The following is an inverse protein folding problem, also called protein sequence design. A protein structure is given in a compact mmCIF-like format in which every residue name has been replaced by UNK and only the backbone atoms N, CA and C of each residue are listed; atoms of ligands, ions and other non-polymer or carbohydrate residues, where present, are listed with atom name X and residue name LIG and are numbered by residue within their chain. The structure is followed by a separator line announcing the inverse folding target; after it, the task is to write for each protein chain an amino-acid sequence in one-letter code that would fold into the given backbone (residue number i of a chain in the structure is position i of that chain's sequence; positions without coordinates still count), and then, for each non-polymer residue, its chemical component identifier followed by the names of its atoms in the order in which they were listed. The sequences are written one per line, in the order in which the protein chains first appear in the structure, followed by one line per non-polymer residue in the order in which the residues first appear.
data_IF_811217726743
#
_entry.id   IF_811217726743
#
_cell.length_a   1.000
_cell.length_b   1.000
_cell.length_c   1.000
_cell.angle_alpha   90.00
_cell.angle_beta   90.00
_cell.angle_gamma   90.00
#
_symmetry.space_group_name_H-M   'P 1'
#
loop_
_entity.id
_entity.type
_entity.pdbx_description
1 polymer ?
#
# COMPACT_ATOMS: atom_id res chain seq x y z
N UNK A 1 22.02 -6.94 -4.99
CA UNK A 1 20.92 -5.56 -4.91
C UNK A 1 21.07 -4.58 -5.71
N UNK A 2 20.07 -4.54 -6.65
CA UNK A 2 20.52 -3.33 -7.72
C UNK A 2 19.16 -2.06 -7.23
N UNK A 3 19.52 -1.27 -6.70
CA UNK A 3 18.54 -0.08 -5.96
C UNK A 3 17.84 0.61 -7.27
N UNK A 4 18.32 1.01 -8.16
CA UNK A 4 18.10 1.54 -9.28
C UNK A 4 17.20 0.84 -9.94
N UNK A 5 17.30 -0.95 -10.44
CA UNK A 5 15.98 -1.86 -11.31
C UNK A 5 14.81 -1.69 -10.11
N UNK A 6 15.23 -1.90 -8.93
CA UNK A 6 14.14 -1.65 -7.80
C UNK A 6 12.97 -0.75 -7.84
N UNK A 7 13.32 0.35 -7.99
CA UNK A 7 12.77 1.92 -8.64
C UNK A 7 12.51 1.68 -9.69
N UNK A 8 13.11 1.57 -10.39
CA UNK A 8 12.53 1.35 -12.41
C UNK A 8 11.26 0.31 -12.53
N UNK A 9 11.32 -1.08 -11.50
CA UNK A 9 10.58 -1.87 -11.56
C UNK A 9 9.09 -1.21 -10.58
N UNK A 10 8.95 -1.02 -9.38
CA UNK A 10 7.92 -0.36 -8.77
C UNK A 10 7.39 0.47 -10.04
N UNK A 11 7.77 1.45 -10.44
CA UNK A 11 7.07 2.88 -11.08
C UNK A 11 6.96 1.85 -12.27
N UNK A 12 7.48 0.70 -13.21
CA UNK A 12 6.42 0.01 -14.32
C UNK A 12 5.33 -0.85 -13.17
N UNK A 13 5.43 -1.18 -12.18
CA UNK A 13 3.93 -1.88 -11.52
C UNK A 13 2.99 -1.13 -10.98
N UNK A 14 3.52 0.57 -11.11
CA UNK A 14 2.52 1.27 -10.32
C UNK A 14 1.70 1.65 -11.85
N UNK A 15 2.31 1.91 -12.99
CA UNK A 15 1.76 2.13 -13.95
C UNK A 15 0.86 0.71 -14.48
N UNK A 16 1.02 -0.19 -15.07
CA UNK A 16 0.54 -1.38 -14.81
C UNK A 16 -0.52 -1.35 -14.14
N UNK A 17 -0.63 -1.15 -13.04
CA UNK A 17 -2.06 -1.53 -12.17
C UNK A 17 -2.61 0.08 -12.68
N UNK A 18 -2.56 1.38 -13.12
CA UNK A 18 -3.07 2.50 -13.58
C UNK A 18 -3.82 1.95 -15.04
N UNK A 19 -3.25 1.57 -15.80
CA UNK A 19 -3.21 0.80 -16.94
C UNK A 19 -4.40 -0.43 -16.36
N UNK A 20 -4.01 -1.37 -15.52
CA UNK A 20 -4.99 -2.26 -16.01
C UNK A 20 -6.77 -1.92 -15.22
N UNK A 21 -6.37 -0.70 -14.36
CA UNK A 21 -7.80 0.23 -14.00
C UNK A 21 -8.61 0.76 -15.27
N UNK A 22 -7.99 1.12 -16.13
CA UNK A 22 -8.77 1.43 -17.61
C UNK A 22 -10.35 0.41 -18.38
N UNK A 23 -11.46 0.92 -17.78
CA UNK A 23 -12.10 0.37 -18.43
C UNK A 23 -12.46 1.31 -19.71
N UNK A 24 -12.60 0.19 -21.01
CA UNK A 24 -12.80 0.59 -21.93
C UNK A 24 -12.74 2.57 -22.06
N UNK A 25 -11.06 2.31 -22.70
CA UNK A 25 -10.27 3.95 -23.04
C UNK A 25 -10.55 5.13 -22.47
N UNK A 26 -11.34 4.89 -20.98
CA UNK A 26 -11.23 6.10 -19.96
C UNK A 26 -10.45 6.20 -19.60
N UNK A 27 -9.72 7.25 -19.21
CA UNK A 27 -8.65 7.97 -18.59
C UNK A 27 -9.03 7.79 -16.65
N UNK A 28 -8.11 7.06 -16.18
CA UNK A 28 -8.64 7.12 -14.91
C UNK A 28 -9.01 8.53 -14.22
N UNK A 29 -9.81 8.84 -13.06
CA UNK A 29 -10.10 9.62 -12.56
C UNK A 29 -9.40 9.77 -11.03
N UNK A 30 -8.98 11.04 -10.51
CA UNK A 30 -8.75 11.05 -9.01
C UNK A 30 -7.23 10.51 -8.58
N UNK A 31 -6.92 9.71 -7.71
CA UNK A 31 -5.76 9.15 -7.05
C UNK A 31 -5.56 7.96 -7.65
N UNK A 32 -6.54 7.51 -8.69
CA UNK A 32 -5.91 6.16 -9.62
C UNK A 32 -5.17 6.88 -10.92
N UNK A 33 -5.45 8.19 -10.99
CA UNK A 33 -4.63 8.55 -12.61
C UNK A 33 -3.24 8.32 -12.87
N UNK A 34 -2.43 8.82 -11.79
CA UNK A 34 -0.97 8.60 -11.91
C UNK A 34 -0.76 8.32 -10.05
N UNK A 35 0.69 8.05 -10.19
CA UNK A 35 1.42 7.59 -9.21
C UNK A 35 1.90 8.91 -8.63
N UNK A 36 2.69 10.07 -9.56
CA UNK A 36 3.15 11.29 -9.09
C UNK A 36 1.98 12.07 -8.73
N UNK A 37 0.54 12.24 -9.11
CA UNK A 37 -0.21 13.26 -8.11
C UNK A 37 -0.65 12.60 -7.19
N UNK A 38 -0.21 11.00 -6.58
CA UNK A 38 -0.74 10.43 -5.22
C UNK A 38 0.77 11.50 -4.53
N UNK A 39 1.42 11.64 -4.55
CA UNK A 39 2.87 11.93 -4.00
C UNK A 39 2.41 13.07 -3.41
N UNK A 40 2.36 14.06 -4.86
CA UNK A 40 2.07 15.36 -4.38
C UNK A 40 0.65 15.86 -3.51
N UNK A 41 -0.53 14.93 -3.59
CA UNK A 41 -1.50 14.68 -2.62
C UNK A 41 -1.16 14.60 -1.35
N UNK A 42 -0.25 13.75 -1.41
CA UNK A 42 0.24 12.84 0.11
C UNK A 42 1.63 14.12 0.34
N UNK A 43 2.02 14.94 -0.03
CA UNK A 43 2.86 16.37 0.67
C UNK A 43 1.72 17.10 0.98
N UNK A 44 0.98 17.51 0.32
CA UNK A 44 -0.16 18.54 0.47
C UNK A 44 -0.57 18.32 1.48
N UNK A 45 -1.27 16.73 1.87
CA UNK A 45 -2.45 16.37 2.95
C UNK A 45 -1.23 16.14 3.91
N UNK A 46 -0.15 16.28 3.99
CA UNK A 46 1.06 16.39 4.91
C UNK A 46 0.79 17.32 6.08
N UNK A 47 1.13 18.48 4.88
CA UNK A 47 0.95 19.81 5.21
C UNK A 47 -0.07 20.32 6.50
N UNK A 48 -1.19 19.96 5.64
CA UNK A 48 -2.56 20.39 5.52
C UNK A 48 -3.22 19.50 6.66
N UNK A 49 -2.51 18.25 7.05
CA UNK A 49 -3.03 17.19 8.20
C UNK A 49 -2.23 18.01 9.84
N UNK A 50 -0.73 18.34 9.29
CA UNK A 50 -0.09 18.98 10.46
C UNK A 50 -0.55 20.42 11.14
N UNK A 51 -0.95 21.21 10.29
CA UNK A 51 -1.64 22.10 10.17
C UNK A 51 -2.76 22.78 11.27
N UNK A 52 -3.80 21.98 10.57
CA UNK A 52 -5.12 21.84 11.14
C UNK A 52 -5.08 20.32 12.69
N UNK A 53 -4.54 19.58 13.03
CA UNK A 53 -4.14 18.65 13.70
C UNK A 53 -3.31 19.44 15.02
N UNK A 54 -2.25 20.48 14.49
CA UNK A 54 -1.94 21.35 15.49
C UNK A 54 -3.10 22.51 16.45
N UNK A 55 -3.57 23.29 15.19
CA UNK A 55 -4.64 24.15 15.83
C UNK A 55 -5.60 23.32 16.65
N UNK A 56 -5.89 22.25 16.39
CA UNK A 56 -7.04 21.25 16.99
C UNK A 56 -6.27 21.33 18.17
N UNK A 57 -5.38 20.75 18.53
CA UNK A 57 -4.67 20.01 19.31
C UNK A 57 -4.26 21.03 20.59
N UNK A 58 -3.76 22.53 20.16
CA UNK A 58 -3.95 23.75 20.99
C UNK A 58 -5.33 24.33 21.39
N UNK A 59 -6.01 24.02 20.67
CA UNK A 59 -7.94 24.84 20.68
C UNK A 59 -8.38 23.89 21.79
N UNK A 60 -8.61 22.86 20.91
CA UNK A 60 -9.84 21.65 21.80
C UNK A 60 -9.28 20.90 22.89
N UNK A 61 -8.07 19.77 22.34
CA UNK A 61 -7.26 19.26 23.08
C UNK A 61 -6.59 19.22 24.56
N UNK A 62 -5.86 20.84 24.57
CA UNK A 62 -5.35 21.18 25.62
C UNK A 62 -6.43 21.01 27.53
N UNK A 63 -7.69 21.15 27.09
CA UNK A 63 -8.97 20.68 27.81
C UNK A 63 -8.71 19.52 28.26
N UNK A 64 -8.35 18.47 27.56
CA UNK A 64 -8.15 17.01 27.71
C UNK A 64 -7.20 16.04 27.50
N UNK A 65 -5.56 16.95 28.17
CA UNK A 65 -4.32 16.27 28.09
C UNK A 65 -3.94 15.93 27.21
N UNK A 66 -3.28 16.64 26.48
CA UNK A 66 -3.13 16.84 24.99
C UNK A 66 -1.83 16.03 25.15
N UNK A 67 -1.13 16.03 25.78
CA UNK A 67 0.48 14.94 25.88
C UNK A 67 -0.13 13.83 26.69
N UNK A 68 -1.10 12.97 27.24
CA UNK A 68 -1.23 11.58 27.09
C UNK A 68 -2.02 11.29 25.92
N UNK A 69 -2.56 12.08 25.27
CA UNK A 69 -3.13 11.13 24.06
C UNK A 69 -2.16 11.59 23.13
N UNK A 70 -1.27 12.13 22.81
CA UNK A 70 0.21 11.89 21.86
C UNK A 70 0.73 10.67 22.49
N UNK A 71 1.34 10.29 23.46
CA UNK A 71 1.90 8.97 23.95
C UNK A 71 1.24 7.68 23.68
N UNK A 72 -0.54 8.00 23.72
CA UNK A 72 -1.07 6.66 23.46
C UNK A 72 -1.14 6.11 22.16
N UNK A 73 -1.37 7.43 21.23
CA UNK A 73 -1.44 7.25 19.76
C UNK A 73 -0.05 6.62 19.35
N UNK A 74 1.11 7.16 19.85
CA UNK A 74 2.09 6.71 19.00
C UNK A 74 2.61 5.08 19.79
N UNK A 75 1.95 4.87 20.71
CA UNK A 75 2.03 3.28 21.02
C UNK A 75 1.30 2.26 20.12
N UNK A 76 0.48 3.20 19.88
CA UNK A 76 -0.93 2.11 18.50
C UNK A 76 -0.34 2.47 17.27
N UNK A 77 0.08 3.96 17.24
CA UNK A 77 0.57 4.30 15.84
C UNK A 77 0.87 3.38 14.87
N UNK A 78 2.18 2.01 15.29
CA UNK A 78 2.92 0.86 14.00
C UNK A 78 1.43 -0.45 14.02
N UNK A 79 0.44 -0.41 14.93
CA UNK A 79 -0.36 -1.52 14.64
C UNK A 79 -1.21 -0.69 13.82
N UNK A 80 -2.07 0.41 14.08
CA UNK A 80 -2.72 0.95 12.92
C UNK A 80 -2.35 1.23 11.49
N UNK A 81 -0.78 1.54 11.38
CA UNK A 81 -0.34 1.45 10.23
C UNK A 81 0.14 -0.12 9.20
N UNK A 82 0.60 -1.48 10.09
CA UNK A 82 0.35 -2.57 9.35
C UNK A 82 -1.14 -2.67 9.49
N UNK A 83 -2.25 -2.28 9.76
CA UNK A 83 -3.97 -2.94 9.70
C UNK A 83 -3.87 -1.99 8.35
N UNK A 84 -3.74 -0.75 8.36
CA UNK A 84 -3.86 0.31 7.35
C UNK A 84 -3.31 -0.32 6.39
N UNK A 85 -2.38 -0.54 5.99
CA UNK A 85 -1.57 -1.08 4.53
C UNK A 85 -1.81 -2.89 4.53
N UNK A 86 -2.13 -3.51 4.95
CA UNK A 86 -3.04 -4.89 4.58
C UNK A 86 -4.20 -4.34 4.55
N UNK A 87 -5.15 -3.46 4.50
CA UNK A 87 -6.60 -3.17 4.52
C UNK A 87 -6.52 -2.20 3.18
N UNK A 88 -5.67 -1.57 2.72
CA UNK A 88 -5.77 -1.04 1.57
C UNK A 88 -4.70 -2.01 0.65
N UNK A 89 -3.85 -3.02 0.90
CA UNK A 89 -3.45 -3.73 0.56
C UNK A 89 -4.60 -4.73 -0.44
N UNK A 90 -5.71 -5.37 0.75
CA UNK A 90 -6.77 -6.46 0.04
C UNK A 90 -7.86 -5.58 -0.95
N UNK A 91 -8.01 -4.45 -0.65
CA UNK A 91 -8.78 -3.33 -1.57
C UNK A 91 -8.15 -3.69 -3.15
N UNK A 92 -6.65 -2.99 -2.68
CA UNK A 92 -6.14 -2.96 -4.21
C UNK A 92 -5.97 -4.25 -5.13
N UNK A 93 -5.75 -5.17 -4.05
CA UNK A 93 -5.83 -6.48 -5.04
C UNK A 93 -7.19 -6.88 -5.58
N UNK A 94 -8.07 -6.84 -4.88
CA UNK A 94 -9.22 -7.10 -5.19
C UNK A 94 -9.40 -6.00 -6.42
N UNK A 95 -9.21 -5.14 -6.19
CA UNK A 95 -9.37 -4.01 -7.65
C UNK A 95 -8.69 -3.61 -9.07
N UNK A 96 -7.67 -4.66 -8.86
CA UNK A 96 -7.51 -5.64 -10.23
C UNK A 96 -7.87 -6.27 -10.93
N UNK A 97 -8.26 -6.43 -12.38
CA UNK A 97 -8.56 -7.83 -13.02
C UNK A 97 -7.01 -8.62 -12.56
N UNK A 98 -7.87 -9.92 -12.88
CA UNK A 98 -6.40 -11.24 -12.51
C UNK A 98 -5.45 -11.40 -13.68
N UNK A 99 -5.55 -10.82 -14.72
CA UNK A 99 -5.10 -11.05 -15.94
C UNK A 99 -4.05 -10.36 -15.69
N UNK A 100 -3.67 -9.48 -15.04
CA UNK A 100 -2.29 -8.45 -14.16
C UNK A 100 -2.17 -9.01 -13.44
N UNK A 101 -2.05 -9.68 -12.53
CA UNK A 101 -1.86 -10.02 -10.96
C UNK A 101 -1.01 -11.03 -10.95
N UNK A 102 -0.78 -12.10 -11.94
CA UNK A 102 0.22 -13.35 -12.19
C UNK A 102 1.28 -13.36 -11.52
N UNK A 103 1.92 -13.59 -10.66
CA UNK A 103 3.26 -14.04 -10.33
C UNK A 103 4.30 -14.23 -11.44
N UNK A 104 3.54 -15.41 -11.71
CA UNK A 104 4.45 -16.03 -12.82
C UNK A 104 5.22 -15.34 -13.80
N UNK A 105 4.77 -14.15 -14.54
CA UNK A 105 5.58 -13.16 -14.90
C UNK A 105 7.05 -13.00 -14.41
N UNK A 106 6.96 -12.85 -13.35
CA UNK A 106 8.49 -12.70 -12.30
C UNK A 106 9.40 -14.07 -13.09
N UNK A 107 9.49 -14.79 -13.26
CA UNK A 107 9.91 -16.06 -13.69
C UNK A 107 10.16 -16.09 -15.02
N UNK A 108 10.03 -15.31 -15.64
CA UNK A 108 10.44 -14.88 -17.30
C UNK A 108 11.12 -13.40 -17.34
N UNK A 109 11.50 -12.40 -16.32
CA UNK A 109 12.15 -11.44 -15.86
C UNK A 109 13.20 -12.09 -15.56
N UNK A 110 14.76 -11.13 -16.05
CA UNK A 110 15.93 -11.39 -15.33
C UNK A 110 16.17 -10.85 -13.89
N UNK A 111 15.35 -10.44 -13.06
CA UNK A 111 15.36 -9.82 -11.35
C UNK A 111 15.13 -10.83 -10.46
N UNK A 112 15.69 -10.85 -9.44
CA UNK A 112 15.44 -11.37 -8.13
C UNK A 112 14.37 -11.10 -7.86
N UNK A 113 13.64 -12.42 -7.01
CA UNK A 113 12.72 -12.34 -6.37
C UNK A 113 12.49 -11.16 -4.92
N UNK A 114 13.53 -11.04 -4.57
CA UNK A 114 13.66 -10.21 -3.52
C UNK A 114 13.29 -8.50 -4.02
N UNK A 115 14.28 -8.48 -5.35
CA UNK A 115 13.78 -7.18 -6.00
C UNK A 115 12.56 -6.82 -6.52
N UNK A 116 11.77 -8.09 -6.59
CA UNK A 116 10.40 -8.23 -7.34
C UNK A 116 9.33 -7.79 -6.17
N UNK A 117 9.81 -8.37 -4.78
CA UNK A 117 9.10 -8.15 -3.59
C UNK A 117 9.07 -6.60 -3.23
N UNK A 118 10.51 -6.26 -3.41
CA UNK A 118 10.54 -4.57 -2.85
C UNK A 118 10.05 -3.68 -3.72
N UNK A 119 10.26 -3.80 -4.80
CA UNK A 119 9.67 -3.05 -5.81
C UNK A 119 8.07 -2.98 -6.10
N UNK A 120 7.44 -4.14 -5.65
CA UNK A 120 5.94 -4.18 -5.73
C UNK A 120 5.88 -3.40 -4.07
N UNK A 121 5.83 -3.98 -3.00
CA UNK A 121 5.80 -2.88 -2.20
C UNK A 121 6.12 -1.58 -2.08
N UNK A 122 6.84 -1.31 -2.45
CA UNK A 122 7.43 0.58 -3.13
C UNK A 122 6.24 0.87 -3.70
N UNK A 123 5.97 0.40 -4.96
CA UNK A 123 4.34 0.41 -5.78
C UNK A 123 3.30 0.75 -5.06
N UNK A 124 2.76 -0.17 -3.74
CA UNK A 124 2.04 0.03 -3.08
C UNK A 124 2.20 1.41 -2.40
N UNK A 125 2.89 1.45 -1.61
CA UNK A 125 3.34 2.91 -1.17
C UNK A 125 2.73 4.01 -1.97
N UNK A 126 3.18 4.26 -2.97
CA UNK A 126 2.87 5.35 -3.85
C UNK A 126 1.40 5.88 -4.34
N UNK A 127 0.51 4.68 -3.76
CA UNK A 127 -0.94 4.63 -3.69
C UNK A 127 -1.73 4.65 -2.36
N UNK A 128 -0.44 4.66 -1.19
CA UNK A 128 -0.86 4.97 0.15
C UNK A 128 -0.53 6.15 0.50
N UNK A 129 0.78 7.04 -0.18
CA UNK A 129 1.16 8.10 -0.18
C UNK A 129 0.02 9.11 0.46
N UNK A 130 -1.21 9.54 -0.41
CA UNK A 130 -2.29 10.28 0.61
C UNK A 130 -2.75 10.40 1.41
N UNK A 131 -2.81 8.73 2.12
CA UNK A 131 -3.30 8.47 3.32
C UNK A 131 -2.45 8.94 4.52
N UNK A 132 -0.82 8.37 4.04
CA UNK A 132 0.36 8.63 4.74
C UNK A 132 0.67 9.93 5.05
N UNK A 133 0.61 10.75 4.09
CA UNK A 133 0.59 12.13 4.58
C UNK A 133 -0.39 12.71 5.74
N UNK A 134 -1.22 12.34 5.51
CA UNK A 134 -2.35 12.55 6.47
C UNK A 134 -2.13 12.09 7.78
N UNK A 135 -1.87 10.79 7.99
CA UNK A 135 -1.32 10.49 9.39
C UNK A 135 0.22 10.66 9.18
N UNK A 136 0.72 10.79 9.18
CA UNK A 136 2.17 11.52 9.16
C UNK A 136 1.92 12.55 9.21
N UNK A 137 1.47 13.44 9.20
CA UNK A 137 1.09 14.86 9.37
C UNK A 137 0.53 15.50 10.43
N UNK A 138 -0.55 14.51 10.98
CA UNK A 138 -1.56 14.34 11.80
C UNK A 138 -0.58 14.25 12.95
N UNK A 139 0.46 13.23 13.01
CA UNK A 139 1.22 12.93 14.49
C UNK A 139 1.87 14.27 14.56
N UNK A 140 2.73 14.67 13.25
CA UNK A 140 4.07 15.61 13.84
C UNK A 140 3.11 16.96 14.26
N UNK A 141 1.90 17.84 13.67
CA UNK A 141 1.07 18.46 14.49
C UNK A 141 0.84 18.12 15.73
N UNK A 142 0.50 17.14 16.41
CA UNK A 142 0.25 16.51 17.34
C UNK A 142 1.66 16.91 18.03
N UNK A 143 2.67 16.37 17.81
CA UNK A 143 3.51 15.78 18.54
C UNK A 143 4.91 17.59 18.48
N UNK A 144 4.27 18.83 17.98
CA UNK A 144 4.40 19.92 18.06
C UNK A 144 3.79 20.52 18.98
N UNK A 145 2.49 20.30 18.60
CA UNK A 145 1.67 21.05 19.78
C UNK A 145 2.07 20.59 21.28
N UNK A 146 2.12 19.64 21.46
CA UNK A 146 2.91 18.79 22.70
C UNK A 146 4.01 18.92 23.29
N UNK A 147 4.75 19.66 22.07
CA UNK A 147 6.65 19.75 22.89
C UNK A 147 7.17 18.32 22.43
N UNK A 148 6.48 17.26 22.23
CA UNK A 148 6.99 16.15 22.16
C UNK A 148 7.62 15.62 20.91
N UNK A 149 8.08 16.59 19.98
CA UNK A 149 8.91 15.82 19.06
C UNK A 149 9.78 14.29 18.66
N UNK A 150 10.24 14.04 20.20
CA UNK A 150 11.01 12.87 20.30
C UNK A 150 9.80 11.36 19.85
N UNK A 151 9.07 11.52 20.72
CA UNK A 151 8.14 10.49 20.75
C UNK A 151 7.47 10.31 19.63
N UNK A 152 7.08 11.67 18.79
CA UNK A 152 6.53 11.44 17.40
C UNK A 152 7.39 11.24 16.69
N UNK A 153 8.63 11.84 16.50
CA UNK A 153 9.62 11.18 15.72
C UNK A 153 9.46 9.53 15.62
N UNK A 154 9.78 9.23 16.98
CA UNK A 154 10.33 7.56 17.24
C UNK A 154 8.67 6.76 17.03
N UNK A 155 7.82 7.04 17.05
CA UNK A 155 6.37 6.52 16.46
C UNK A 155 6.77 6.82 15.03
N UNK A 156 6.59 7.61 14.54
CA UNK A 156 6.51 7.96 12.86
C UNK A 156 7.30 6.67 12.73
N UNK A 157 8.56 6.70 13.11
CA UNK A 157 9.73 5.46 12.75
C UNK A 157 9.55 4.01 12.82
N UNK A 158 8.97 3.78 14.09
CA UNK A 158 8.56 2.46 14.16
C UNK A 158 6.93 2.18 13.41
N UNK A 159 6.50 3.31 13.34
CA UNK A 159 5.61 2.99 12.09
C UNK A 159 5.63 2.69 11.00
N UNK A 160 6.23 3.24 9.98
CA UNK A 160 7.20 2.69 8.57
C UNK A 160 7.38 1.19 8.62
N UNK A 161 8.12 1.18 10.14
CA UNK A 161 8.31 -1.04 10.02
C UNK A 161 6.85 -1.30 10.02
N UNK A 162 6.35 -0.92 11.00
CA UNK A 162 4.96 -1.25 11.12
C UNK A 162 3.91 -1.70 9.35
N UNK A 163 4.08 -0.42 8.59
CA UNK A 163 3.65 0.08 7.29
C UNK A 163 4.57 -1.11 5.93
N UNK A 164 5.70 -1.64 6.18
CA UNK A 164 6.44 -2.69 5.50
C UNK A 164 6.32 -3.59 6.10
N UNK A 165 6.12 -4.69 7.24
CA UNK A 165 5.18 -5.39 7.53
C UNK A 165 3.89 -5.93 7.41
N UNK A 166 3.21 -4.75 7.03
CA UNK A 166 1.77 -5.04 6.36
C UNK A 166 1.74 -4.78 5.39
N UNK A 167 2.82 -4.43 4.45
CA UNK A 167 3.13 -4.87 2.68
C UNK A 167 3.65 -5.98 2.69
N UNK A 168 4.29 -6.21 3.16
CA UNK A 168 5.27 -7.79 2.96
C UNK A 168 4.06 -9.14 3.39
N UNK A 169 3.44 -9.14 4.45
CA UNK A 169 1.68 -9.69 4.19
C UNK A 169 0.94 -9.77 3.72
N UNK A 170 1.09 -8.85 2.71
CA UNK A 170 0.08 -8.83 1.69
C UNK A 170 0.59 -9.70 0.31
N UNK A 171 2.10 -9.53 0.23
CA UNK A 171 2.48 -10.38 -0.78
C UNK A 171 2.56 -11.47 -0.51
N UNK A 172 2.90 -12.09 0.82
CA UNK A 172 2.51 -13.37 1.19
C UNK A 172 1.08 -13.82 0.89
N UNK A 173 -0.20 -12.68 0.83
CA UNK A 173 -1.27 -13.50 0.37
C UNK A 173 -1.16 -13.32 -0.88
N UNK A 174 -0.86 -12.40 -1.71
CA UNK A 174 -0.57 -12.95 -3.15
C UNK A 174 0.26 -14.17 -3.22
N UNK A 175 1.18 -14.20 -3.03
CA UNK A 175 1.75 -15.07 -3.26
C UNK A 175 1.00 -16.42 -3.31
N UNK A 176 -0.12 -16.71 -1.72
CA UNK A 176 -0.80 -17.57 -1.66
C UNK A 176 -2.25 -17.71 -2.90
N UNK A 177 -2.42 -16.79 -2.79
CA UNK A 177 -3.68 -16.58 -3.64
C UNK A 177 -3.36 -16.94 -5.36
N UNK A 178 -2.08 -16.93 -5.55
CA UNK A 178 -1.36 -17.24 -6.98
C UNK A 178 -1.18 -18.96 -6.79
N UNK A 179 -0.73 -18.91 -6.04
CA UNK A 179 -0.43 -20.83 -5.79
C UNK A 179 -2.19 -21.53 -5.61
N UNK A 180 -2.85 -20.87 -5.47
CA UNK A 180 -4.33 -21.35 -5.34
C UNK A 180 -4.72 -21.34 -6.16
N UNK A 181 -5.03 -20.35 -6.67
CA UNK A 181 -5.46 -20.31 -8.49
C UNK A 181 -4.60 -20.89 -9.62
N UNK A 182 -3.53 -21.40 -9.45
CA UNK A 182 -2.99 -22.73 -10.46
C UNK A 182 -2.94 -23.77 -10.11
N UNK A 183 -3.47 -23.81 -9.06
CA UNK A 183 -3.37 -25.50 -8.87
C UNK A 183 -5.10 -25.88 -9.04
N UNK A 184 -6.07 -25.18 -8.85
CA UNK A 184 -7.42 -25.03 -8.97
C UNK A 184 -7.63 -24.94 -10.70
N UNK A 185 -6.73 -24.27 -11.22
CA UNK A 185 -6.82 -23.96 -12.26
C UNK A 185 -6.36 -25.60 -13.92
N UNK A 186 -5.10 -26.13 -12.49
CA UNK A 186 -4.71 -27.11 -13.03
C UNK A 186 -5.86 -28.64 -13.23
N UNK A 187 -6.68 -28.30 -11.90
CA UNK A 187 -7.57 -28.97 -12.04
C UNK A 187 -8.56 -29.03 -12.55
N UNK A 188 -8.99 -28.11 -12.95
CA UNK A 188 -10.29 -27.56 -13.42
C UNK A 188 -9.83 -27.97 -15.35
N UNK A 189 -8.60 -27.10 -16.00
CA UNK A 189 -8.40 -27.74 -16.89
C UNK A 189 -8.29 -29.02 -17.12
N UNK A 190 -7.79 -30.06 -16.39
CA UNK A 190 -7.90 -31.53 -17.00
C UNK A 190 -9.53 -31.50 -16.65
N UNK A 191 -10.14 -31.43 -15.67
CA UNK A 191 -11.57 -31.71 -16.32
C UNK A 191 -12.56 -31.30 -17.21
N UNK A 192 -12.51 -30.21 -17.62
CA UNK A 192 -13.15 -29.32 -18.98
C UNK A 192 -12.10 -30.31 -20.13
N UNK A 193 -11.14 -30.50 -20.27
CA UNK A 193 -10.64 -31.26 -21.73
C UNK A 193 -11.36 -32.99 -21.51
N UNK A 194 -11.09 -33.33 -20.35
CA UNK A 194 -12.35 -34.87 -20.16
C UNK A 194 -13.45 -34.53 -20.68
N UNK A 195 -14.10 -33.53 -19.99
CA UNK A 195 -15.63 -33.43 -20.67
C UNK A 195 -15.74 -32.61 -21.79
N UNK A 196 -14.93 -32.18 -22.43
CA UNK A 196 -14.66 -32.21 -23.90
C UNK A 196 -14.70 -33.40 -24.97
N UNK A 197 -13.53 -33.76 -24.58
CA UNK A 197 -12.87 -35.18 -25.14
C UNK A 197 -14.58 -35.92 -24.94
N UNK A 198 -15.41 -36.10 -24.16
CA UNK A 198 -16.46 -37.24 -23.51
C UNK A 198 -17.70 -36.09 -24.79
N UNK A 199 -17.81 -34.74 -24.88
CA UNK A 199 -19.14 -34.41 -25.18
C UNK A 199 -18.69 -33.95 -26.99
N UNK A 200 -17.67 -34.01 -27.36
CA UNK A 200 -17.02 -33.87 -28.48
C UNK A 200 -16.72 -34.71 -29.67
N UNK A 201 -16.45 -35.83 -28.70
CA UNK A 201 -16.36 -37.61 -29.46
C UNK A 201 -17.80 -38.14 -29.48
#
# INVERSE_FOLDING_TARGET
MNFKLILHFAKILALASVRAKRVNDSTPKGFAKSPKINIIFGVAAFLVAAVLVYFFATGVLEELDSAVFMVQISIFLPSIMTLMAVMYGVLFEFSQSSSVGSSDVINWLPIHPIEFVLASVLSMLYFLAPLLGIVYGAVIGLSISTGMLDVGIIGLLVSTLGLFLGTFTLEIMRAITNRVSSSVYKRTGRTTVIVRMVLFV
#
